data_IF_420904187601
#
_entry.id   IF_420904187601
#
_cell.length_a   1.000
_cell.length_b   1.000
_cell.length_c   1.000
_cell.angle_alpha   90.00
_cell.angle_beta   90.00
_cell.angle_gamma   90.00
#
_symmetry.space_group_name_H-M   'P 1'
#
loop_
_entity.id
_entity.type
_entity.pdbx_description
1 polymer ?
#
# COMPACT_ATOMS: atom_id res chain seq x y z
N UNK A 1 -3.72 -27.46 3.52
CA UNK A 1 -3.47 -26.05 3.63
C UNK A 1 -5.11 -25.86 4.05
N UNK A 2 -5.45 -25.25 5.33
CA UNK A 2 -6.68 -24.37 5.58
C UNK A 2 -7.28 -23.73 4.91
N UNK A 3 -8.69 -23.55 4.18
CA UNK A 3 -9.17 -22.77 3.07
C UNK A 3 -8.85 -21.33 4.45
N UNK A 4 -8.82 -21.05 5.64
CA UNK A 4 -8.66 -19.72 6.32
C UNK A 4 -7.16 -19.55 5.94
N UNK A 5 -5.90 -19.87 5.86
CA UNK A 5 -4.31 -20.03 5.40
C UNK A 5 -4.69 -19.08 3.73
N UNK A 6 -5.30 -20.00 2.93
CA UNK A 6 -5.30 -19.37 1.91
C UNK A 6 -6.25 -18.23 1.86
N UNK A 7 -7.21 -17.93 2.17
CA UNK A 7 -7.72 -16.68 2.55
C UNK A 7 -6.84 -15.85 2.43
N UNK A 8 -6.56 -15.62 4.09
CA UNK A 8 -5.58 -14.75 4.14
C UNK A 8 -4.30 -14.19 3.16
N UNK A 9 -3.66 -15.26 2.70
CA UNK A 9 -2.28 -15.31 1.48
C UNK A 9 -3.21 -14.58 0.70
N UNK A 10 -4.52 -14.78 -0.35
CA UNK A 10 -5.31 -14.11 -1.17
C UNK A 10 -5.33 -12.71 -0.62
N UNK A 11 -5.52 -12.35 0.54
CA UNK A 11 -5.97 -10.55 0.98
C UNK A 11 -4.63 -10.37 0.89
N UNK A 12 -3.85 -10.45 1.31
CA UNK A 12 -2.85 -10.23 2.23
C UNK A 12 -2.00 -9.35 -0.12
N UNK A 13 -2.00 -10.31 -0.56
CA UNK A 13 -1.70 -10.74 -2.01
C UNK A 13 -2.74 -9.09 -2.48
N UNK A 14 -3.97 -9.04 -2.07
CA UNK A 14 -4.13 -8.26 -2.87
C UNK A 14 -3.59 -6.33 -2.63
N UNK A 15 -4.07 -6.42 -0.83
CA UNK A 15 -3.71 -5.26 -0.13
C UNK A 15 -2.08 -4.86 -0.73
N UNK A 16 -1.07 -5.97 -1.09
CA UNK A 16 0.17 -5.71 -1.59
C UNK A 16 -0.06 -5.04 -2.99
N UNK A 17 -0.97 -5.30 -3.65
CA UNK A 17 -1.50 -5.26 -5.47
C UNK A 17 -1.45 -3.56 -5.13
N UNK A 18 -2.56 -3.33 -4.35
CA UNK A 18 -3.42 -2.31 -4.22
C UNK A 18 -2.35 -1.12 -3.36
N UNK A 19 -1.75 -1.38 -2.52
CA UNK A 19 -0.28 -0.04 -2.25
C UNK A 19 0.03 0.08 -3.22
N UNK A 20 0.88 -1.17 -4.16
CA UNK A 20 1.68 -0.95 -5.14
C UNK A 20 1.73 0.28 -6.23
N UNK A 21 -0.08 -0.30 -6.57
CA UNK A 21 -1.14 0.33 -7.72
C UNK A 21 -1.02 1.95 -7.02
N UNK A 22 -1.39 1.99 -5.81
CA UNK A 22 -1.28 3.39 -5.36
C UNK A 22 -0.17 4.38 -5.44
N UNK A 23 0.33 3.75 -4.85
CA UNK A 23 2.24 4.21 -4.94
C UNK A 23 2.45 4.55 -6.60
N UNK A 24 2.43 3.71 -7.95
CA UNK A 24 2.45 3.86 -8.85
C UNK A 24 1.86 5.35 -9.66
N UNK A 25 0.31 5.13 -8.92
CA UNK A 25 -0.71 6.23 -9.53
C UNK A 25 -0.06 7.98 -8.90
N UNK A 26 0.28 8.08 -7.39
CA UNK A 26 1.21 8.96 -6.89
C UNK A 26 1.72 9.65 -7.62
N UNK A 27 3.14 8.42 -8.39
CA UNK A 27 4.10 9.00 -8.62
C UNK A 27 3.92 9.53 -10.25
N UNK A 28 3.00 9.26 -10.85
CA UNK A 28 2.37 9.49 -12.27
C UNK A 28 1.87 11.00 -11.76
N UNK A 29 0.92 10.54 -11.10
CA UNK A 29 0.26 12.41 -10.79
C UNK A 29 1.23 13.53 -10.58
N UNK A 30 2.11 12.83 -9.78
CA UNK A 30 3.66 13.93 -8.96
C UNK A 30 4.20 14.07 -10.15
N UNK A 31 4.70 13.40 -11.25
CA UNK A 31 5.90 13.76 -12.21
C UNK A 31 5.35 14.62 -13.37
N UNK A 32 6.62 15.15 -13.17
CA UNK A 32 6.78 16.43 -13.68
C UNK A 32 6.51 15.79 -15.56
N UNK A 33 6.76 14.96 -15.62
CA UNK A 33 6.85 14.39 -17.11
C UNK A 33 5.33 14.04 -17.77
N UNK A 34 4.59 14.07 -17.04
CA UNK A 34 3.36 13.36 -17.05
C UNK A 34 2.31 14.14 -18.01
N UNK A 35 2.42 13.44 -19.69
CA UNK A 35 1.49 13.96 -20.59
C UNK A 35 -0.10 13.71 -20.29
N UNK A 36 -0.60 13.36 -19.38
CA UNK A 36 -1.81 13.26 -18.86
C UNK A 36 -2.93 14.69 -19.05
N UNK A 37 -4.23 14.04 -19.41
CA UNK A 37 -5.02 15.63 -19.62
C UNK A 37 -5.42 15.95 -18.23
N UNK A 38 -6.04 16.86 -18.22
CA UNK A 38 -7.11 16.96 -17.24
C UNK A 38 -7.70 15.92 -16.74
N UNK A 39 -9.02 15.97 -17.46
CA UNK A 39 -9.46 14.65 -17.63
C UNK A 39 -9.14 13.33 -16.72
N UNK A 40 -7.95 12.86 -17.32
CA UNK A 40 -7.14 11.79 -17.15
C UNK A 40 -6.55 12.02 -16.09
N UNK A 41 -6.01 12.90 -15.25
CA UNK A 41 -5.64 13.47 -13.78
C UNK A 41 -6.56 13.24 -12.66
N UNK A 42 -7.73 13.92 -13.00
CA UNK A 42 -8.69 13.80 -11.93
C UNK A 42 -9.21 12.14 -12.10
N UNK A 43 -9.29 11.53 -12.71
CA UNK A 43 -9.59 9.87 -13.05
C UNK A 43 -8.48 9.02 -12.12
N UNK A 44 -7.26 9.57 -12.49
CA UNK A 44 -6.87 9.02 -11.43
C UNK A 44 -6.14 9.49 -9.96
N UNK A 45 -6.50 10.54 -9.79
CA UNK A 45 -7.21 11.04 -8.28
C UNK A 45 -8.22 10.42 -7.35
N UNK A 46 -9.45 9.78 -8.52
CA UNK A 46 -10.03 9.09 -7.92
C UNK A 46 -9.97 7.82 -7.93
N UNK A 47 -9.02 7.17 -8.46
CA UNK A 47 -8.45 5.22 -8.55
C UNK A 47 -7.69 5.72 -7.08
N UNK A 48 -7.03 6.57 -7.26
CA UNK A 48 -5.85 6.70 -6.28
C UNK A 48 -6.94 6.85 -4.95
N UNK A 49 -7.98 7.38 -4.67
CA UNK A 49 -8.79 7.87 -3.24
C UNK A 49 -8.80 6.12 -3.10
N UNK A 50 -9.64 5.60 -4.23
CA UNK A 50 -10.75 4.32 -3.70
C UNK A 50 -9.14 3.32 -3.61
N UNK A 51 -8.07 3.79 -3.94
CA UNK A 51 -7.06 1.93 -3.76
C UNK A 51 -6.42 2.41 -2.07
N UNK A 52 -6.63 3.90 -1.87
CA UNK A 52 -5.98 4.01 -0.57
C UNK A 52 -6.95 3.36 0.51
N UNK A 53 -8.38 3.74 0.13
CA UNK A 53 -9.46 3.26 1.07
C UNK A 53 -9.30 1.65 1.09
N UNK A 54 -9.22 1.08 0.32
CA UNK A 54 -8.64 -0.19 0.01
C UNK A 54 -7.83 -1.47 0.99
N UNK A 55 -6.99 -0.52 1.39
CA UNK A 55 -5.85 -0.70 2.35
C UNK A 55 -5.63 -0.07 4.07
N UNK A 56 -6.25 0.85 3.90
CA UNK A 56 -6.00 2.12 5.28
C UNK A 56 -7.14 1.48 6.26
N UNK A 57 -8.10 0.23 5.88
CA UNK A 57 -8.44 -0.45 7.28
C UNK A 57 -7.32 -1.77 7.49
N UNK A 58 -6.20 -2.07 7.32
CA UNK A 58 -5.53 -2.13 7.42
C UNK A 58 -4.63 -1.41 8.23
N UNK A 59 -4.47 -1.59 9.74
CA UNK A 59 -3.86 -0.48 10.87
C UNK A 59 -2.79 -0.34 10.26
N UNK A 60 -2.33 0.78 10.55
CA UNK A 60 -1.30 1.82 10.27
C UNK A 60 -0.25 1.43 11.98
N UNK A 61 -0.34 -0.42 12.31
CA UNK A 61 0.12 -0.21 13.68
C UNK A 61 0.89 -1.24 13.09
N UNK A 62 2.01 -1.38 13.69
CA UNK A 62 3.46 -1.89 13.60
C UNK A 62 4.72 -1.67 12.58
N UNK A 63 4.93 -0.45 12.32
CA UNK A 63 6.10 0.12 12.44
C UNK A 63 6.63 0.31 13.85
N UNK A 64 6.97 -1.13 14.14
CA UNK A 64 7.32 -1.14 15.84
C UNK A 64 9.22 -1.19 15.38
N UNK A 65 9.56 -0.07 15.81
CA UNK A 65 10.72 -0.13 16.20
C UNK A 65 11.79 -0.78 16.84
N UNK A 66 11.92 -2.41 16.62
CA UNK A 66 12.51 -2.91 17.47
C UNK A 66 14.29 -2.28 17.24
N UNK A 67 14.58 -1.57 18.46
CA UNK A 67 15.72 -1.67 18.55
C UNK A 67 15.99 -2.68 19.63
N UNK A 68 16.70 -4.07 19.40
CA UNK A 68 16.54 -4.85 20.42
C UNK A 68 18.11 -4.41 21.06
N UNK A 69 17.97 -3.69 21.95
CA UNK A 69 19.25 -3.66 23.15
C UNK A 69 19.35 -4.94 23.71
N UNK A 70 20.07 -5.50 23.25
CA UNK A 70 20.38 -7.45 24.34
C UNK A 70 21.68 -6.93 24.87
N UNK A 71 21.64 -6.33 25.74
CA UNK A 71 23.85 -6.32 26.65
C UNK A 71 22.90 -7.81 27.34
N UNK A 72 24.05 -8.97 26.67
CA UNK A 72 24.65 -9.91 26.78
C UNK A 72 26.28 -9.63 27.47
N UNK A 73 25.91 -9.14 29.29
CA UNK A 73 27.52 -9.62 29.89
C UNK A 73 28.07 -11.19 29.58
N UNK A 74 29.09 -11.36 29.51
CA UNK A 74 30.07 -12.16 30.29
C UNK A 74 31.39 -11.80 29.71
#
# INVERSE_FOLDING_TARGET
MSDSKFFQEALDALYKAAKASANFVEEALNSKDSDFSPADKERLKVALSVLEITWSGEDDDEDEDEESNIGLTN
#
